data_IF_419853167693
#
_entry.id   IF_419853167693
#
_cell.length_a   1.000
_cell.length_b   1.000
_cell.length_c   1.000
_cell.angle_alpha   90.00
_cell.angle_beta   90.00
_cell.angle_gamma   90.00
#
_symmetry.space_group_name_H-M   'P 1'
#
loop_
_entity.id
_entity.type
_entity.pdbx_description
1 polymer ?
#
# COMPACT_ATOMS: atom_id res chain seq x y z
N UNK A 1 -39.53 1.81 13.58
CA UNK A 1 -38.17 1.47 13.09
C UNK A 1 -38.15 2.52 12.11
N UNK A 2 -36.66 3.14 12.04
CA UNK A 2 -36.02 4.00 11.19
C UNK A 2 -35.55 3.60 9.38
N UNK A 3 -36.26 4.19 8.81
CA UNK A 3 -35.92 4.02 7.70
C UNK A 3 -34.75 4.16 6.58
N UNK A 4 -33.82 4.27 7.81
CA UNK A 4 -32.38 4.04 7.34
C UNK A 4 -31.35 3.59 8.28
N UNK A 5 -30.07 2.97 8.08
CA UNK A 5 -28.73 2.23 8.52
C UNK A 5 -27.89 2.84 8.63
N UNK A 6 -27.31 3.65 10.04
CA UNK A 6 -25.94 4.64 9.71
C UNK A 6 -25.03 2.96 9.69
N UNK A 7 -24.20 3.47 8.54
CA UNK A 7 -22.86 2.94 8.82
C UNK A 7 -21.54 3.28 9.14
N UNK A 8 -20.89 2.96 10.08
CA UNK A 8 -20.10 3.45 10.74
C UNK A 8 -18.73 3.92 9.73
N UNK A 9 -18.20 5.01 9.99
CA UNK A 9 -16.52 5.01 9.01
C UNK A 9 -15.96 4.19 10.11
N UNK A 10 -14.62 3.49 8.92
CA UNK A 10 -14.12 2.47 9.59
C UNK A 10 -12.99 3.83 10.40
N UNK A 11 -12.41 3.56 11.24
CA UNK A 11 -11.54 4.43 12.34
C UNK A 11 -10.16 4.07 11.53
N UNK A 12 -9.28 4.86 11.86
CA UNK A 12 -7.87 4.77 11.15
C UNK A 12 -6.85 5.43 12.42
N UNK A 13 -7.14 5.18 13.61
CA UNK A 13 -6.39 5.45 14.86
C UNK A 13 -5.31 4.39 15.70
N UNK A 14 -5.93 3.18 15.23
CA UNK A 14 -4.88 1.71 15.36
C UNK A 14 -3.89 1.68 14.30
N UNK A 15 -4.53 2.31 13.11
CA UNK A 15 -3.25 2.20 12.15
C UNK A 15 -2.21 3.17 12.18
N UNK A 16 -2.68 4.05 12.69
CA UNK A 16 -1.37 5.57 12.54
C UNK A 16 -0.54 5.10 14.47
N UNK A 17 -1.31 4.30 15.09
CA UNK A 17 -0.32 3.11 16.01
C UNK A 17 1.04 2.66 15.54
N UNK A 18 0.61 1.80 14.52
CA UNK A 18 1.39 0.80 14.20
C UNK A 18 2.49 1.14 13.09
N UNK A 19 2.20 2.38 12.44
CA UNK A 19 3.31 3.45 11.55
C UNK A 19 4.75 3.57 12.70
N UNK A 20 5.27 3.15 11.60
CA UNK A 20 7.21 3.72 12.07
C UNK A 20 7.19 5.12 12.42
N UNK A 21 8.03 5.34 13.41
CA UNK A 21 8.42 6.96 13.53
C UNK A 21 8.94 8.17 12.64
N UNK A 22 9.01 7.90 11.70
CA UNK A 22 8.98 8.79 10.27
C UNK A 22 7.69 9.66 9.80
N UNK A 23 7.77 11.66 10.07
CA UNK A 23 7.04 11.58 9.89
C UNK A 23 6.92 12.43 8.47
N UNK A 24 5.41 12.67 7.93
CA UNK A 24 5.82 13.45 6.42
C UNK A 24 6.89 12.57 5.35
N UNK A 25 6.22 11.30 5.52
CA UNK A 25 6.93 10.28 4.00
C UNK A 25 5.96 10.34 2.97
N UNK A 26 6.44 10.79 1.84
CA UNK A 26 5.89 10.95 0.40
C UNK A 26 4.55 9.20 0.54
N UNK A 27 5.54 8.31 0.64
CA UNK A 27 4.97 6.86 0.51
C UNK A 27 4.58 6.27 1.80
N UNK A 28 2.94 5.85 1.15
CA UNK A 28 2.25 4.57 2.18
C UNK A 28 2.45 3.45 1.62
N UNK A 29 2.80 2.03 2.06
CA UNK A 29 2.52 0.99 1.40
C UNK A 29 1.96 0.43 2.99
N UNK A 30 0.77 -0.31 2.33
CA UNK A 30 -0.15 -1.30 2.88
C UNK A 30 0.38 -2.82 2.29
N UNK A 31 0.09 -3.58 3.15
CA UNK A 31 0.21 -5.03 2.96
C UNK A 31 -0.62 -5.91 3.95
N UNK A 32 -0.80 -6.90 4.04
CA UNK A 32 -1.08 -8.17 5.06
C UNK A 32 -0.96 -9.63 4.78
N UNK A 33 -0.60 -10.24 5.37
CA UNK A 33 0.23 -11.74 5.49
C UNK A 33 0.94 -12.08 6.51
N UNK A 34 1.50 -13.18 6.43
CA UNK A 34 2.80 -13.80 7.43
C UNK A 34 4.18 -12.72 7.44
N UNK A 35 4.80 -13.05 8.51
CA UNK A 35 5.89 -12.66 8.83
C UNK A 35 6.88 -12.73 7.45
N UNK A 36 7.02 -14.06 7.31
CA UNK A 36 7.71 -14.53 6.20
C UNK A 36 7.84 -13.91 5.08
N UNK A 37 6.62 -12.96 4.57
CA UNK A 37 6.18 -11.97 3.66
C UNK A 37 7.13 -10.43 3.86
N UNK A 38 7.41 -10.26 4.98
CA UNK A 38 7.84 -8.98 5.11
C UNK A 38 9.16 -8.98 4.85
N UNK A 39 9.94 -10.39 4.65
CA UNK A 39 11.35 -10.07 4.22
C UNK A 39 11.15 -10.04 2.34
N UNK A 40 10.30 -10.73 1.52
CA UNK A 40 9.83 -10.47 0.41
C UNK A 40 9.54 -9.25 0.27
N UNK A 41 9.07 -8.52 1.06
CA UNK A 41 8.48 -6.69 0.67
C UNK A 41 9.77 -5.92 0.71
N UNK A 42 10.43 -6.37 1.76
CA UNK A 42 11.88 -5.69 1.92
C UNK A 42 12.64 -5.46 1.13
N UNK A 43 12.84 -7.15 0.39
CA UNK A 43 13.96 -6.82 -1.06
C UNK A 43 13.02 -6.38 -2.33
N UNK A 44 11.94 -6.18 -2.24
CA UNK A 44 10.77 -5.18 -3.10
C UNK A 44 11.41 -3.42 -3.07
N UNK A 45 11.20 -3.43 -1.83
CA UNK A 45 11.35 -2.10 -1.23
C UNK A 45 13.14 -1.77 -1.49
N UNK A 46 13.64 -2.27 -1.35
CA UNK A 46 15.39 -2.54 -1.14
C UNK A 46 15.84 -1.58 -2.75
N UNK A 47 14.91 -2.71 -3.62
CA UNK A 47 15.06 -2.38 -4.99
C UNK A 47 14.87 -1.31 -5.74
N UNK A 48 13.76 -0.88 -5.00
CA UNK A 48 13.06 0.30 -5.28
C UNK A 48 13.82 1.62 -4.36
N UNK A 49 15.18 1.26 -4.20
CA UNK A 49 15.87 2.65 -3.16
C UNK A 49 15.42 3.10 -1.89
N UNK A 50 14.78 2.11 -0.87
CA UNK A 50 13.92 2.41 0.20
C UNK A 50 14.78 1.43 1.13
N UNK A 51 15.78 1.69 2.55
CA UNK A 51 16.49 0.55 3.18
C UNK A 51 15.90 0.44 4.46
N UNK A 52 15.59 1.24 4.90
CA UNK A 52 14.86 1.57 6.51
C UNK A 52 13.32 1.90 6.11
N UNK A 53 12.75 1.45 6.06
CA UNK A 53 10.75 1.30 5.84
C UNK A 53 10.51 1.68 7.28
N UNK A 54 9.67 2.38 7.41
CA UNK A 54 9.48 3.13 8.49
C UNK A 54 10.09 4.47 9.28
N UNK A 55 11.09 4.78 8.63
CA UNK A 55 12.12 6.40 8.36
C UNK A 55 12.02 7.20 6.90
N UNK A 56 11.79 6.40 6.41
CA UNK A 56 12.00 6.57 4.78
C UNK A 56 10.82 6.42 3.94
N UNK A 57 9.54 5.57 4.55
CA UNK A 57 8.29 5.57 3.99
C UNK A 57 7.53 4.96 5.14
N UNK A 58 6.32 5.39 5.12
CA UNK A 58 5.28 4.69 6.04
C UNK A 58 4.99 3.21 5.65
N UNK A 59 4.71 2.17 6.60
CA UNK A 59 5.07 0.85 5.98
C UNK A 59 3.66 0.33 7.33
N UNK A 60 2.63 0.43 6.55
CA UNK A 60 1.52 -0.79 7.33
C UNK A 60 1.22 -2.45 7.12
N UNK A 61 1.21 -2.76 7.92
CA UNK A 61 0.38 -4.00 7.90
C UNK A 61 -0.79 -4.18 8.60
N UNK A 62 -1.70 -4.52 7.55
CA UNK A 62 -3.20 -4.38 8.01
C UNK A 62 -3.90 -5.46 7.97
N UNK A 63 -5.14 -5.97 8.79
CA UNK A 63 -5.60 -7.71 8.19
C UNK A 63 -6.13 -7.18 6.99
N UNK A 64 -6.82 -7.72 6.30
CA UNK A 64 -7.30 -7.88 4.91
C UNK A 64 -9.20 -7.86 5.22
N UNK A 65 -9.02 -8.38 5.93
CA UNK A 65 -10.38 -8.80 7.10
C UNK A 65 -11.32 -7.13 7.49
N UNK A 66 -10.62 -6.08 7.79
CA UNK A 66 -10.81 -5.62 8.60
C UNK A 66 -11.15 -3.92 7.93
N UNK A 67 -11.73 -2.92 7.38
CA UNK A 67 -11.91 -1.77 7.22
C UNK A 67 -11.01 -1.22 7.79
N UNK A 68 -10.30 0.03 6.64
CA UNK A 68 -9.77 1.00 7.08
C UNK A 68 -10.20 2.39 6.75
N UNK A 69 -10.16 3.66 7.14
CA UNK A 69 -10.34 5.15 6.51
C UNK A 69 -8.88 5.31 6.20
N UNK A 70 -8.34 4.82 4.57
CA UNK A 70 -7.43 5.42 4.06
C UNK A 70 -7.18 6.85 3.73
N UNK A 71 -8.53 7.44 3.19
CA UNK A 71 -8.52 9.06 3.27
C UNK A 71 -8.03 9.52 4.33
N UNK A 72 -8.67 9.18 5.54
CA UNK A 72 -8.01 10.12 6.83
C UNK A 72 -6.92 9.42 7.37
N UNK A 73 -5.91 8.33 7.20
CA UNK A 73 -4.65 7.95 7.05
C UNK A 73 -3.98 8.90 6.21
N UNK A 74 -4.05 8.93 5.28
CA UNK A 74 -3.54 9.82 4.20
C UNK A 74 -2.94 10.91 4.50
N UNK A 75 -4.79 11.49 4.92
CA UNK A 75 -4.21 13.09 5.42
C UNK A 75 -3.75 13.43 6.70
N UNK A 76 -3.84 12.48 7.38
CA UNK A 76 -3.06 12.52 8.68
C UNK A 76 -1.41 12.37 8.51
N UNK A 77 -0.70 11.29 7.59
CA UNK A 77 0.57 10.91 7.42
C UNK A 77 1.08 11.98 6.26
N UNK A 78 -0.03 12.95 5.66
CA UNK A 78 0.76 13.43 4.35
C UNK A 78 1.32 12.98 2.98
N UNK A 79 0.88 11.83 3.36
CA UNK A 79 1.36 10.57 2.56
C UNK A 79 1.08 10.86 0.76
N UNK A 80 1.75 10.73 -0.34
CA UNK A 80 1.29 11.61 -1.73
C UNK A 80 0.78 10.03 -2.61
N UNK A 81 2.09 9.10 -2.03
CA UNK A 81 1.94 8.04 -3.02
C UNK A 81 1.84 6.86 -2.06
N UNK A 82 0.65 5.63 -2.74
CA UNK A 82 -0.04 4.62 -1.81
C UNK A 82 0.57 3.24 -3.14
N UNK A 83 0.67 2.31 -2.25
CA UNK A 83 0.80 1.01 -2.43
C UNK A 83 0.32 0.19 -1.90
N UNK A 84 -0.83 -0.60 -2.61
CA UNK A 84 -1.59 -1.61 -1.69
C UNK A 84 -1.58 -2.96 -2.54
N UNK A 85 -1.16 -3.60 -1.78
CA UNK A 85 -0.43 -5.03 -1.90
C UNK A 85 -1.87 -6.01 -1.79
N UNK A 86 -2.75 -6.68 -2.47
CA UNK A 86 -3.69 -7.68 -2.40
C UNK A 86 -5.03 -7.02 -1.55
N UNK A 87 -5.07 -5.77 -1.56
CA UNK A 87 -6.41 -5.27 -1.22
C UNK A 87 -7.48 -5.33 -1.88
N UNK A 88 -8.73 -4.90 -1.58
CA UNK A 88 -10.18 -3.93 -2.71
C UNK A 88 -10.51 -3.40 -2.03
N UNK A 89 -10.15 -2.37 -2.87
CA UNK A 89 -10.66 -0.81 -2.92
C UNK A 89 -11.58 -0.33 -1.67
N UNK A 90 -13.05 -1.10 -1.72
CA UNK A 90 -14.40 -0.90 -0.67
C UNK A 90 -13.50 -1.22 0.07
N UNK A 91 -12.96 -2.11 0.90
CA UNK A 91 -12.58 -1.86 1.99
C UNK A 91 -12.01 -0.81 2.82
N UNK A 92 -11.46 -0.26 2.02
CA UNK A 92 -10.03 0.70 2.49
C UNK A 92 -11.03 2.59 2.28
N UNK A 93 -12.33 2.33 1.85
CA UNK A 93 -12.82 3.49 1.71
C UNK A 93 -13.19 3.72 0.10
N UNK A 94 -12.20 3.60 -0.51
CA UNK A 94 -12.32 3.87 -1.69
C UNK A 94 -13.23 3.53 -2.48
N UNK A 95 -13.85 4.78 -3.30
CA UNK A 95 -15.02 4.17 -4.79
C UNK A 95 -14.70 4.34 -5.67
N UNK A 96 -12.91 3.91 -6.17
CA UNK A 96 -13.26 3.55 -7.66
C UNK A 96 -11.92 1.91 -7.46
N UNK A 97 -12.25 1.87 -8.83
CA UNK A 97 -11.76 0.24 -9.41
C UNK A 97 -10.78 0.48 -10.31
N UNK A 98 -9.35 -0.31 -10.04
CA UNK A 98 -8.52 0.39 -11.01
C UNK A 98 -7.65 -1.32 -11.30
N UNK A 99 -7.23 -1.52 -12.75
CA UNK A 99 -6.57 -2.58 -12.57
C UNK A 99 -5.07 -2.33 -12.17
N UNK A 100 -4.57 -4.04 -11.48
CA UNK A 100 -3.32 -4.23 -10.74
C UNK A 100 -1.96 -3.49 -11.69
N UNK A 101 -1.24 -2.57 -10.68
CA UNK A 101 0.16 -2.27 -11.78
C UNK A 101 -0.27 -1.25 -12.77
N UNK A 102 -1.49 -0.89 -12.98
CA UNK A 102 -1.44 0.61 -13.45
C UNK A 102 -1.57 2.11 -12.39
N UNK A 103 -0.12 2.84 -12.25
CA UNK A 103 -0.52 3.98 -11.72
C UNK A 103 -1.59 4.97 -11.71
N UNK A 104 -2.58 5.10 -11.28
CA UNK A 104 -3.49 6.56 -10.89
C UNK A 104 -3.34 7.38 -10.04
N UNK A 105 -3.63 8.49 -10.45
CA UNK A 105 -3.91 9.72 -10.15
C UNK A 105 -5.11 10.43 -9.35
N UNK A 106 -5.67 10.64 -8.22
CA UNK A 106 -7.06 10.63 -7.80
C UNK A 106 -6.20 11.54 -6.71
N UNK A 107 -6.97 12.88 -6.67
CA UNK A 107 -7.32 14.06 -6.39
C UNK A 107 -5.53 14.30 -5.37
N UNK A 108 -4.65 14.53 -6.44
CA UNK A 108 -3.42 14.06 -5.96
C UNK A 108 -2.57 13.28 -5.46
N UNK A 109 -3.29 12.27 -5.25
CA UNK A 109 -2.87 11.14 -4.65
C UNK A 109 -2.45 9.86 -5.61
N UNK A 110 -1.03 9.61 -5.76
CA UNK A 110 -1.25 8.59 -6.79
C UNK A 110 -1.21 7.25 -6.25
N UNK A 111 -1.93 6.05 -6.67
CA UNK A 111 -2.33 4.67 -6.02
C UNK A 111 -1.49 4.15 -7.14
N UNK A 112 -0.90 2.64 -6.16
CA UNK A 112 -0.71 1.26 -7.11
C UNK A 112 -1.00 0.43 -6.47
N UNK A 113 -2.51 -0.01 -6.95
CA UNK A 113 -2.71 -1.30 -6.40
C UNK A 113 -1.48 -2.88 -7.07
N UNK A 114 -1.58 -3.61 -6.09
CA UNK A 114 -0.58 -4.95 -6.36
C UNK A 114 -1.29 -5.99 -6.17
N UNK A 115 -1.14 -7.14 -6.84
CA UNK A 115 -1.43 -8.19 -6.38
C UNK A 115 -0.86 -8.67 -4.64
N UNK A 116 -1.46 -10.10 -4.29
CA UNK A 116 -0.97 -10.06 -2.86
C UNK A 116 0.54 -10.39 -3.23
N UNK A 117 0.90 -9.75 -1.54
CA UNK A 117 2.52 -10.39 -1.58
C UNK A 117 2.72 -11.82 -2.04
N UNK A 118 2.00 -12.75 -1.67
CA UNK A 118 2.05 -14.21 -1.70
C UNK A 118 1.73 -14.68 -3.43
N UNK A 119 0.81 -14.38 -3.74
CA UNK A 119 0.48 -14.23 -5.05
C UNK A 119 1.79 -13.79 -6.24
N UNK A 120 2.64 -13.10 -6.36
CA UNK A 120 3.88 -12.27 -6.91
C UNK A 120 5.18 -13.42 -6.02
N UNK A 121 5.06 -13.53 -4.52
CA UNK A 121 6.01 -14.46 -4.31
C UNK A 121 6.32 -15.93 -5.40
N UNK A 122 5.18 -16.62 -5.20
CA UNK A 122 4.11 -17.76 -5.65
C UNK A 122 4.83 -18.00 -6.86
N UNK A 123 4.36 -16.95 -7.72
CA UNK A 123 4.17 -17.05 -9.35
C UNK A 123 5.86 -16.89 -9.81
N UNK A 124 6.66 -16.13 -8.71
CA UNK A 124 7.84 -16.04 -9.33
C UNK A 124 8.83 -17.07 -8.88
N UNK A 125 8.43 -18.21 -7.73
CA UNK A 125 9.05 -19.09 -7.83
C UNK A 125 8.59 -20.10 -8.48
N UNK A 126 7.67 -20.10 -9.11
CA UNK A 126 7.14 -21.18 -10.22
C UNK A 126 7.75 -20.71 -11.36
N UNK A 127 8.88 -19.66 -11.26
CA UNK A 127 9.32 -18.99 -12.89
C UNK A 127 8.39 -18.67 -13.72
N UNK A 128 7.17 -18.11 -13.64
CA UNK A 128 6.58 -16.96 -13.85
C UNK A 128 6.66 -15.69 -13.11
N UNK A 129 7.62 -14.60 -14.47
CA UNK A 129 8.11 -12.96 -13.79
C UNK A 129 7.14 -12.33 -13.91
N UNK A 130 5.75 -12.50 -14.45
CA UNK A 130 4.89 -11.53 -14.84
C UNK A 130 4.75 -10.30 -13.86
N UNK A 131 4.09 -11.29 -12.81
CA UNK A 131 3.71 -10.19 -11.55
C UNK A 131 4.87 -9.36 -10.98
N UNK A 132 5.60 -10.08 -11.21
CA UNK A 132 7.03 -9.12 -10.36
C UNK A 132 7.96 -8.05 -11.33
N UNK A 133 7.62 -8.17 -12.67
CA UNK A 133 7.95 -7.46 -13.70
C UNK A 133 7.12 -6.84 -13.49
N UNK A 134 5.42 -6.70 -13.43
CA UNK A 134 4.38 -5.79 -14.17
C UNK A 134 4.70 -4.41 -12.63
N UNK A 135 5.14 -5.43 -11.66
CA UNK A 135 5.33 -4.49 -10.15
C UNK A 135 6.41 -3.63 -10.45
N UNK A 136 7.62 -4.09 -10.68
CA UNK A 136 8.76 -2.94 -10.92
C UNK A 136 8.58 -2.47 -11.98
N UNK A 137 8.21 -2.54 -13.22
CA UNK A 137 7.93 -1.32 -13.71
C UNK A 137 6.58 -0.33 -13.43
N UNK A 138 5.63 -0.83 -13.12
CA UNK A 138 4.66 0.86 -12.22
C UNK A 138 5.53 1.43 -10.87
N UNK A 139 6.72 0.44 -10.53
CA UNK A 139 7.27 1.08 -9.52
C UNK A 139 7.99 2.41 -10.09
N UNK A 140 8.81 1.80 -11.35
CA UNK A 140 9.73 2.41 -12.36
C UNK A 140 9.36 4.05 -12.44
N UNK A 141 7.63 3.98 -12.31
CA UNK A 141 7.27 5.23 -13.39
C UNK A 141 7.11 6.42 -11.86
N UNK A 142 6.81 6.10 -11.10
CA UNK A 142 6.32 7.28 -10.24
C UNK A 142 6.52 6.58 -8.31
N UNK A 143 7.28 5.44 -7.96
CA UNK A 143 7.47 5.04 -6.58
C UNK A 143 8.96 4.64 -6.47
N UNK A 144 9.51 5.31 -7.44
CA UNK A 144 11.36 4.99 -6.60
C UNK A 144 11.73 6.19 -5.80
N UNK A 145 12.15 5.63 -5.20
CA UNK A 145 13.13 6.55 -3.92
C UNK A 145 13.80 7.88 -5.24
N UNK A 146 13.52 9.09 -4.82
CA UNK A 146 14.00 9.93 -5.68
C UNK A 146 15.64 10.48 -4.41
N UNK A 147 17.20 10.54 -5.55
CA UNK A 147 17.55 11.17 -4.37
C UNK A 147 17.54 12.17 -3.89
N UNK A 148 17.56 12.09 -2.35
CA UNK A 148 17.55 14.08 -2.02
C UNK A 148 18.60 15.21 -2.80
N UNK A 149 18.15 15.84 -3.56
CA UNK A 149 18.62 16.63 -4.26
C UNK A 149 19.28 18.48 -3.51
#
# INVERSE_FOLDING_TARGET
MLPFQLIGQPEYGDALQLLGPGRDLELLVLYHGELTRRAFLGRILAAAGYQEPGKELHLLEWPASDDLDLAGLIRRTGATKIILFGYIPRRLGLHFEVANYVPITVAGITYLFADSLEFIEQTKDSGDNRAAGSLWGAMKTSFLRQPLS
#
